data_IF_029421024687
#
_entry.id   IF_029421024687
#
_cell.length_a   1.000
_cell.length_b   1.000
_cell.length_c   1.000
_cell.angle_alpha   90.00
_cell.angle_beta   90.00
_cell.angle_gamma   90.00
#
_symmetry.space_group_name_H-M   'P 1'
#
loop_
_entity.id
_entity.type
_entity.pdbx_description
1 polymer ?
#
# COMPACT_ATOMS: atom_id res chain seq x y z
N UNK A 1 -2.49 -42.10 23.21
CA UNK A 1 -2.39 -40.69 24.10
C UNK A 1 -1.57 -39.91 23.36
N UNK A 2 -0.84 -39.84 22.12
CA UNK A 2 -0.38 -38.77 21.55
C UNK A 2 -1.00 -37.58 21.01
N UNK A 3 -2.03 -37.63 20.58
CA UNK A 3 -2.68 -36.77 20.35
C UNK A 3 -2.91 -35.49 20.57
N UNK A 4 -3.48 -35.79 22.22
CA UNK A 4 -3.69 -34.52 23.11
C UNK A 4 -2.59 -33.20 23.38
N UNK A 5 -1.53 -33.93 22.72
CA UNK A 5 -0.36 -33.07 23.34
C UNK A 5 0.00 -32.60 21.52
N UNK A 6 -0.71 -32.42 20.79
CA UNK A 6 -1.11 -31.69 19.14
C UNK A 6 -2.10 -30.33 19.67
N UNK A 7 -2.67 -30.65 20.56
CA UNK A 7 -3.83 -29.40 21.15
C UNK A 7 -3.45 -27.99 21.71
N UNK A 8 -3.38 -27.49 20.54
CA UNK A 8 -2.76 -25.93 20.92
C UNK A 8 -4.28 -24.64 20.90
N UNK A 9 -4.37 -24.66 22.94
CA UNK A 9 -5.45 -24.20 23.24
C UNK A 9 -4.77 -22.83 22.69
N UNK A 10 -5.74 -21.88 21.55
CA UNK A 10 -4.99 -20.23 21.20
C UNK A 10 -6.33 -19.57 22.71
N UNK A 11 -5.40 -18.58 23.12
CA UNK A 11 -6.27 -17.94 23.76
C UNK A 11 -7.02 -16.74 22.74
N UNK A 12 -8.37 -16.41 23.18
CA UNK A 12 -8.87 -15.62 22.22
C UNK A 12 -8.46 -13.97 22.41
N UNK A 13 -7.76 -14.05 23.22
CA UNK A 13 -6.98 -12.93 23.75
C UNK A 13 -5.89 -12.29 22.82
N UNK A 14 -5.22 -13.38 22.45
CA UNK A 14 -3.98 -13.29 21.21
C UNK A 14 -4.80 -13.96 19.48
N UNK A 15 -6.24 -13.79 19.70
CA UNK A 15 -6.58 -13.35 17.80
C UNK A 15 -7.12 -11.86 18.20
N UNK A 16 -7.35 -11.29 19.00
CA UNK A 16 -7.29 -9.54 19.47
C UNK A 16 -6.24 -9.11 19.51
N UNK A 17 -4.94 -9.36 19.44
CA UNK A 17 -3.70 -8.84 19.29
C UNK A 17 -3.06 -8.79 18.26
N UNK A 18 -3.87 -8.01 16.89
CA UNK A 18 -3.52 -7.06 16.29
C UNK A 18 -4.06 -5.96 16.70
N UNK A 19 -2.82 -5.44 17.48
CA UNK A 19 -2.51 -4.04 18.35
C UNK A 19 -2.40 -3.08 16.83
N UNK A 20 -3.86 -3.09 16.35
CA UNK A 20 -3.96 -1.46 15.66
C UNK A 20 -3.05 -1.25 14.00
N UNK A 21 -2.33 -2.58 13.33
CA UNK A 21 -1.27 -2.22 12.74
C UNK A 21 -2.17 -2.36 11.25
N UNK A 22 -2.88 -2.09 10.89
CA UNK A 22 -3.87 -2.27 9.47
C UNK A 22 -4.53 -1.23 9.21
N UNK A 23 -4.42 -1.05 7.96
CA UNK A 23 -5.40 0.60 7.26
C UNK A 23 -6.40 0.47 7.61
N UNK A 24 -7.55 1.07 8.28
CA UNK A 24 -8.98 1.48 8.10
C UNK A 24 -9.11 1.43 6.65
N UNK A 25 -9.85 0.74 6.32
CA UNK A 25 -9.90 0.82 4.78
C UNK A 25 -11.52 1.60 4.66
N UNK A 26 -12.00 2.42 4.17
CA UNK A 26 -13.31 3.07 3.81
C UNK A 26 -14.06 1.74 3.13
N UNK A 27 -15.42 2.24 3.20
CA UNK A 27 -16.34 1.19 2.50
C UNK A 27 -16.28 0.87 1.11
N UNK A 28 -16.42 0.21 0.57
CA UNK A 28 -16.07 -0.65 -0.87
C UNK A 28 -17.09 -0.12 -1.73
N UNK A 29 -16.90 1.03 -2.32
CA UNK A 29 -18.33 1.33 -3.12
C UNK A 29 -18.11 1.78 -4.45
N UNK A 30 -18.06 1.11 -5.40
CA UNK A 30 -18.86 1.60 -7.07
C UNK A 30 -18.18 0.45 -7.92
N UNK A 31 -19.00 0.66 -8.69
CA UNK A 31 -17.97 -0.05 -10.28
C UNK A 31 -16.70 0.67 -10.62
N UNK A 32 -16.27 1.43 -10.40
CA UNK A 32 -15.00 2.30 -10.75
C UNK A 32 -14.18 1.94 -9.99
N UNK A 33 -13.76 1.67 -8.88
CA UNK A 33 -12.48 0.92 -7.83
C UNK A 33 -13.47 -0.77 -7.80
N UNK A 34 -12.12 -1.77 -8.12
CA UNK A 34 -12.58 -3.19 -7.84
C UNK A 34 -11.57 -3.71 -7.11
N UNK A 35 -11.65 -4.40 -6.05
CA UNK A 35 -10.63 -4.83 -4.87
C UNK A 35 -10.51 -6.21 -5.10
N UNK A 36 -9.50 -6.98 -5.04
CA UNK A 36 -8.86 -8.59 -5.06
C UNK A 36 -8.06 -8.50 -4.10
N UNK A 37 -8.63 -8.81 -2.58
CA UNK A 37 -7.42 -9.54 -1.87
C UNK A 37 -6.90 -10.39 -2.15
N UNK A 38 -5.27 -10.69 -2.08
CA UNK A 38 -4.58 -11.87 -2.84
C UNK A 38 -4.29 -12.70 -1.53
N UNK A 39 -4.02 -12.12 -0.54
CA UNK A 39 -3.86 -12.28 0.75
C UNK A 39 -4.01 -11.68 2.02
N UNK A 40 -3.80 -11.72 3.02
CA UNK A 40 -4.61 -11.32 4.49
C UNK A 40 -3.67 -9.82 4.44
N UNK A 41 -4.86 -9.03 4.02
CA UNK A 41 -4.27 -7.08 3.80
C UNK A 41 -3.64 -7.12 2.80
N UNK A 42 -3.31 -8.10 2.25
CA UNK A 42 -2.61 -7.18 0.60
C UNK A 42 -3.61 -7.53 -0.62
N UNK A 43 -4.24 -5.72 -0.98
CA UNK A 43 -5.03 -5.56 -2.17
C UNK A 43 -4.64 -5.31 -3.10
N UNK A 44 -4.92 -6.15 -4.51
CA UNK A 44 -4.76 -5.48 -5.66
C UNK A 44 -6.43 -4.39 -6.00
N UNK A 45 -6.35 -3.40 -6.59
CA UNK A 45 -7.29 -2.15 -6.91
C UNK A 45 -7.15 -2.35 -8.43
N UNK A 46 -8.36 -2.68 -8.87
CA UNK A 46 -8.60 -2.32 -10.34
C UNK A 46 -9.07 -0.80 -10.29
N UNK A 47 -8.61 0.19 -11.08
CA UNK A 47 -9.00 1.34 -11.09
C UNK A 47 -9.44 1.44 -12.21
N UNK A 48 -10.55 2.32 -12.84
CA UNK A 48 -11.10 2.55 -13.77
C UNK A 48 -11.61 3.86 -13.81
N UNK A 49 -11.69 4.83 -12.78
CA UNK A 49 -11.82 6.15 -12.56
C UNK A 49 -10.58 6.80 -11.59
N UNK A 50 -9.85 7.78 -12.09
CA UNK A 50 -8.59 8.50 -11.35
C UNK A 50 -9.07 9.34 -9.75
N UNK A 51 -10.27 9.71 -10.39
CA UNK A 51 -11.08 10.85 -9.46
C UNK A 51 -11.24 9.88 -7.76
N UNK A 52 -12.21 8.61 -8.96
CA UNK A 52 -12.73 7.64 -7.36
C UNK A 52 -11.03 7.27 -6.47
N UNK A 53 -10.46 6.96 -7.55
CA UNK A 53 -9.18 6.37 -6.70
C UNK A 53 -8.29 7.37 -5.81
N UNK A 54 -8.38 8.94 -6.10
CA UNK A 54 -7.79 9.43 -5.15
C UNK A 54 -8.68 10.19 -3.93
N UNK A 55 -9.92 10.41 -4.08
CA UNK A 55 -11.02 10.27 -2.87
C UNK A 55 -11.07 8.99 -2.21
N UNK A 56 -10.97 7.79 -2.82
CA UNK A 56 -10.85 6.80 -1.56
C UNK A 56 -9.23 6.97 -1.33
N UNK A 57 -8.11 6.90 -1.71
CA UNK A 57 -6.85 7.14 -1.20
C UNK A 57 -7.01 8.66 0.01
N UNK A 58 -7.78 9.69 -0.13
CA UNK A 58 -7.86 10.28 0.72
C UNK A 58 -8.71 9.88 2.02
N UNK A 59 -9.78 9.70 1.60
CA UNK A 59 -10.50 9.23 2.58
C UNK A 59 -9.81 8.00 3.85
N UNK A 60 -8.96 7.41 2.73
CA UNK A 60 -8.27 6.14 3.40
C UNK A 60 -7.31 6.99 4.47
N UNK A 61 -6.53 7.70 4.08
CA UNK A 61 -5.76 9.05 5.26
C UNK A 61 -6.39 9.28 6.38
N UNK A 62 -7.86 9.86 6.19
CA UNK A 62 -7.84 10.51 6.94
C UNK A 62 -8.61 9.75 7.73
N UNK A 63 -8.85 8.59 7.80
CA UNK A 63 -9.32 7.69 8.93
C UNK A 63 -8.37 6.66 9.23
N UNK A 64 -7.02 7.25 9.26
CA UNK A 64 -5.71 6.28 9.93
C UNK A 64 -5.10 7.42 10.37
N UNK A 65 -4.99 8.30 11.80
CA UNK A 65 -4.62 9.10 12.21
C UNK A 65 -3.57 8.61 13.23
N UNK A 66 -3.81 7.04 13.23
CA UNK A 66 -3.33 6.84 14.43
C UNK A 66 -1.75 6.04 13.97
N UNK A 67 -1.46 6.62 12.79
CA UNK A 67 -0.20 5.50 12.51
C UNK A 67 0.56 6.32 11.16
N UNK A 68 1.40 6.10 10.48
CA UNK A 68 1.90 6.12 8.95
C UNK A 68 1.51 5.23 8.13
N UNK A 69 1.52 6.09 6.87
CA UNK A 69 1.25 5.57 5.33
C UNK A 69 2.11 5.58 4.37
N UNK A 70 2.92 4.76 4.05
CA UNK A 70 3.90 5.30 3.15
C UNK A 70 3.51 4.71 1.42
N UNK A 71 3.14 5.72 1.23
CA UNK A 71 2.62 6.13 -0.34
C UNK A 71 3.83 6.68 -1.48
N UNK A 72 3.86 5.19 -2.15
CA UNK A 72 4.61 5.07 -3.54
C UNK A 72 3.88 6.04 -4.71
N UNK A 73 4.16 7.39 -5.27
CA UNK A 73 3.68 8.08 -6.30
C UNK A 73 4.26 7.74 -7.50
N UNK A 74 3.98 6.79 -8.00
CA UNK A 74 3.78 6.22 -9.44
C UNK A 74 3.38 7.34 -10.28
N UNK A 75 3.85 7.69 -11.31
CA UNK A 75 2.62 8.49 -12.25
C UNK A 75 1.88 8.93 -12.16
N UNK A 76 1.01 9.28 -10.92
CA UNK A 76 -0.24 9.75 -10.79
C UNK A 76 0.25 11.52 -10.70
N UNK A 77 1.38 12.35 -10.35
CA UNK A 77 1.52 13.57 -10.08
C UNK A 77 0.66 13.61 -8.63
N UNK A 78 0.83 12.42 -7.71
CA UNK A 78 -0.15 12.46 -6.87
C UNK A 78 0.25 13.72 -5.27
N UNK A 79 1.57 14.26 -5.89
CA UNK A 79 2.00 14.57 -5.07
C UNK A 79 2.02 16.44 -5.33
N UNK A 80 1.46 16.71 -6.82
CA UNK A 80 0.38 17.72 -7.27
C UNK A 80 -0.93 18.04 -7.13
N UNK A 81 -1.61 16.98 -7.02
CA UNK A 81 -2.98 17.04 -6.30
C UNK A 81 -3.35 17.16 -5.47
N UNK A 82 -1.86 16.49 -4.33
CA UNK A 82 -1.97 16.73 -2.93
C UNK A 82 -3.00 17.84 -2.39
N UNK A 83 -2.20 19.27 -2.86
CA UNK A 83 -2.44 20.38 -2.01
C UNK A 83 -4.15 21.39 -1.95
N UNK A 84 -3.99 20.94 -3.50
CA UNK A 84 -5.85 20.97 -3.54
C UNK A 84 -6.61 20.17 -2.87
N UNK A 85 -6.32 18.52 -2.64
CA UNK A 85 -7.28 18.05 -2.00
C UNK A 85 -7.35 17.92 -0.39
N UNK A 86 -5.93 18.18 0.33
CA UNK A 86 -5.79 18.27 1.15
C UNK A 86 -6.17 19.83 2.03
N UNK A 87 -6.09 20.88 1.64
CA UNK A 87 -7.10 21.72 2.26
C UNK A 87 -5.78 22.67 3.55
N UNK A 88 -4.36 22.64 3.23
CA UNK A 88 -3.81 22.49 4.61
C UNK A 88 -3.38 21.62 5.40
N UNK A 89 -3.94 20.46 5.54
CA UNK A 89 -3.45 19.81 6.20
C UNK A 89 -2.48 18.69 5.97
N UNK A 90 -1.33 19.25 6.23
CA UNK A 90 0.20 18.03 6.00
C UNK A 90 -0.55 17.31 7.11
N UNK A 91 -1.11 16.04 6.71
CA UNK A 91 -1.55 14.89 7.71
C UNK A 91 -0.04 14.15 8.31
N UNK A 92 0.65 14.74 9.18
CA UNK A 92 1.63 13.84 10.07
C UNK A 92 1.91 11.96 9.78
N UNK A 93 0.83 11.66 8.96
CA UNK A 93 0.35 10.25 9.17
C UNK A 93 0.85 9.46 7.58
N UNK A 94 0.81 10.74 6.84
CA UNK A 94 1.28 10.45 5.25
C UNK A 94 2.60 10.93 4.71
N UNK A 95 3.76 10.17 4.13
CA UNK A 95 4.86 10.39 3.83
C UNK A 95 4.89 9.53 2.22
N UNK A 96 5.40 10.37 1.59
CA UNK A 96 5.20 9.87 -0.10
C UNK A 96 6.40 10.05 -0.81
N UNK A 97 6.79 8.91 -1.33
CA UNK A 97 7.91 8.63 -1.84
C UNK A 97 7.63 8.58 -3.55
N UNK A 98 8.23 9.53 -4.04
CA UNK A 98 8.37 10.13 -5.65
C UNK A 98 9.59 10.35 -6.05
N UNK A 99 8.91 10.31 -7.38
CA UNK A 99 10.87 10.84 -8.22
C UNK A 99 11.25 9.51 -8.53
N UNK A 100 10.22 8.38 -9.28
CA UNK A 100 10.96 6.83 -9.81
C UNK A 100 9.69 6.98 -10.78
N UNK A 101 10.36 6.40 -11.91
CA UNK A 101 9.51 6.23 -13.18
C UNK A 101 10.10 4.60 -13.80
N UNK A 102 10.78 3.86 -13.07
CA UNK A 102 11.38 2.40 -13.35
C UNK A 102 10.83 1.33 -12.16
N UNK A 103 10.26 0.39 -12.70
CA UNK A 103 10.52 -0.32 -11.95
C UNK A 103 11.56 -0.83 -11.42
N UNK A 104 13.18 -1.26 -11.86
CA UNK A 104 14.25 -0.82 -11.18
C UNK A 104 14.14 -0.15 -9.82
N UNK A 105 13.49 1.54 -10.51
CA UNK A 105 13.80 2.00 -9.29
C UNK A 105 13.05 2.40 -7.79
N UNK A 106 11.51 1.03 -8.45
CA UNK A 106 10.51 1.25 -7.23
C UNK A 106 11.40 -0.22 -6.42
N UNK A 107 12.12 -1.16 -7.45
CA UNK A 107 12.56 -2.20 -6.51
C UNK A 107 13.88 -1.91 -5.30
N UNK A 108 14.64 -0.33 -6.04
CA UNK A 108 15.47 -0.11 -5.37
C UNK A 108 15.22 0.49 -4.13
N UNK A 109 14.04 1.37 -4.21
CA UNK A 109 13.57 1.52 -2.62
C UNK A 109 12.96 0.89 -1.97
N UNK A 110 12.23 -0.14 -2.48
CA UNK A 110 11.64 -1.23 -1.47
C UNK A 110 12.63 -2.04 -0.84
N UNK A 111 13.64 -2.18 -1.31
CA UNK A 111 15.39 -3.15 -0.52
C UNK A 111 16.01 -1.76 0.26
N UNK A 112 15.31 -1.01 -0.09
CA UNK A 112 16.62 0.08 1.10
C UNK A 112 15.19 1.08 1.53
N UNK A 113 13.80 0.50 2.12
CA UNK A 113 12.83 0.89 2.65
C UNK A 113 13.14 1.08 4.21
N UNK A 114 14.03 0.69 4.78
CA UNK A 114 14.43 1.24 6.69
C UNK A 114 15.03 2.47 6.26
N UNK A 115 15.69 2.69 4.76
CA UNK A 115 16.09 4.49 4.88
C UNK A 115 14.82 5.63 4.64
N UNK A 116 13.90 4.94 3.96
CA UNK A 116 12.77 5.64 4.25
C UNK A 116 12.15 5.73 5.65
N UNK A 117 11.67 4.70 6.26
CA UNK A 117 11.41 4.75 7.82
C UNK A 117 12.49 5.32 8.45
N UNK A 118 13.30 5.74 8.44
CA UNK A 118 14.40 6.52 9.22
C UNK A 118 14.80 7.93 8.68
N UNK A 119 13.68 8.26 7.75
CA UNK A 119 14.04 9.91 7.33
C UNK A 119 13.20 10.86 7.68
N UNK A 120 11.65 9.35 8.11
CA UNK A 120 10.52 10.13 8.89
C UNK A 120 10.52 11.20 9.73
N UNK A 121 9.97 12.06 10.30
CA UNK A 121 9.81 13.25 11.18
C UNK A 121 9.83 12.50 12.83
N UNK A 122 10.82 13.43 13.93
CA UNK A 122 10.82 12.41 14.98
C UNK A 122 9.48 11.91 15.34
N UNK A 123 8.38 12.53 15.29
CA UNK A 123 6.38 12.27 15.62
C UNK A 123 6.41 10.90 15.08
N UNK A 124 6.30 10.84 14.05
CA UNK A 124 5.94 9.53 12.68
C UNK A 124 6.86 8.75 12.91
N UNK A 125 8.21 8.68 13.49
CA UNK A 125 8.90 7.52 13.82
C UNK A 125 8.39 6.73 14.79
N UNK A 126 7.12 7.68 15.83
CA UNK A 126 6.53 6.75 16.85
C UNK A 126 5.60 5.98 16.93
N UNK A 127 5.02 6.25 15.31
CA UNK A 127 3.87 5.89 15.16
C UNK A 127 4.01 4.32 14.30
N UNK A 128 2.58 3.39 14.38
CA UNK A 128 2.83 2.38 13.70
C UNK A 128 2.92 2.76 12.58
N UNK A 129 3.43 1.39 11.59
CA UNK A 129 3.40 1.70 9.98
C UNK A 129 2.03 1.11 9.96
N UNK A 130 0.93 1.85 9.33
CA UNK A 130 0.03 1.17 8.61
C UNK A 130 -0.14 0.59 7.23
N UNK A 131 0.66 0.85 6.59
CA UNK A 131 0.55 0.41 5.30
C UNK A 131 1.28 1.03 4.05
N UNK A 132 1.20 0.52 3.16
CA UNK A 132 2.08 0.47 2.17
C UNK A 132 1.22 1.03 0.49
N UNK A 133 1.24 2.11 0.13
CA UNK A 133 0.27 2.16 -1.03
C UNK A 133 1.24 2.47 -2.21
N UNK A 134 0.71 1.43 -3.31
CA UNK A 134 1.42 2.01 -4.60
C UNK A 134 0.50 2.58 -5.45
N UNK A 135 0.71 4.02 -5.54
CA UNK A 135 -0.37 4.17 -6.79
C UNK A 135 -0.74 3.85 -8.20
N UNK A 136 0.25 3.42 -8.84
CA UNK A 136 -0.11 2.82 -10.36
C UNK A 136 1.22 1.80 -10.37
N UNK A 137 0.66 0.18 -9.62
CA UNK A 137 1.74 -0.40 -10.71
C UNK A 137 1.71 -1.19 -12.12
N UNK A 138 0.34 -0.97 -12.82
CA UNK A 138 -0.15 -1.59 -13.60
C UNK A 138 0.80 -0.49 -15.01
N UNK A 139 1.81 0.48 -14.82
CA UNK A 139 2.74 0.61 -15.87
C UNK A 139 4.04 0.08 -15.84
N UNK A 140 4.15 -0.02 -14.62
CA UNK A 140 5.94 -1.25 -14.30
C UNK A 140 5.49 -2.45 -14.64
N UNK A 141 3.76 -3.11 -14.59
CA UNK A 141 3.75 -4.51 -15.22
C UNK A 141 4.10 -4.50 -16.45
N UNK A 142 3.40 -3.55 -17.18
CA UNK A 142 3.89 -3.35 -18.58
C UNK A 142 5.06 -3.43 -18.98
N UNK A 143 6.24 -2.27 -18.59
CA UNK A 143 7.56 -2.12 -18.87
C UNK A 143 8.39 -3.61 -18.05
N UNK A 144 7.91 -4.32 -17.59
CA UNK A 144 8.43 -5.70 -17.12
C UNK A 144 8.12 -7.16 -18.24
N UNK A 145 6.93 -6.58 -18.97
CA UNK A 145 6.78 -7.45 -19.78
C UNK A 145 8.12 -7.59 -20.82
N UNK A 146 8.65 -6.67 -21.43
CA UNK A 146 9.57 -5.85 -22.38
C UNK A 146 10.94 -6.67 -21.50
N UNK A 147 11.68 -5.92 -20.05
CA UNK A 147 12.34 -6.26 -19.72
C UNK A 147 12.22 -7.78 -18.60
N UNK A 148 11.75 -8.92 -19.27
CA UNK A 148 11.86 -10.12 -18.55
C UNK A 148 11.61 -10.82 -17.54
N UNK A 149 10.06 -9.63 -16.61
CA UNK A 149 9.52 -10.08 -15.93
C UNK A 149 9.94 -10.45 -14.22
N UNK A 150 11.06 -10.32 -14.27
CA UNK A 150 12.20 -10.87 -12.91
C UNK A 150 11.98 -9.57 -12.08
N UNK A 151 11.65 -8.21 -12.58
CA UNK A 151 11.58 -7.06 -11.63
C UNK A 151 10.71 -6.82 -11.10
N UNK A 152 9.37 -7.69 -11.45
CA UNK A 152 8.31 -7.29 -11.24
C UNK A 152 8.34 -8.30 -10.38
N UNK A 153 8.22 -9.89 -10.29
CA UNK A 153 8.26 -10.68 -8.94
C UNK A 153 9.62 -10.31 -8.11
N UNK A 154 10.58 -9.38 -8.69
CA UNK A 154 11.42 -9.21 -7.31
C UNK A 154 10.43 -7.68 -6.56
N UNK A 155 9.75 -6.90 -7.19
CA UNK A 155 8.92 -5.77 -6.76
C UNK A 155 7.98 -6.49 -5.78
N UNK A 156 7.20 -7.19 -6.05
CA UNK A 156 6.83 -8.22 -5.10
C UNK A 156 6.84 -8.39 -4.18
N UNK A 157 7.93 -9.61 -4.28
CA UNK A 157 8.55 -10.52 -3.26
C UNK A 157 9.25 -9.34 -2.14
N UNK A 158 9.42 -8.26 -2.19
CA UNK A 158 10.06 -6.54 -1.42
C UNK A 158 8.55 -6.82 -0.72
N UNK A 159 7.33 -6.32 -1.46
CA UNK A 159 6.33 -5.82 -0.67
C UNK A 159 6.00 -6.67 0.25
N UNK A 160 5.89 -8.36 -0.15
CA UNK A 160 5.16 -9.92 0.47
C UNK A 160 6.28 -9.52 1.88
N UNK A 161 7.84 -9.50 1.45
CA UNK A 161 8.60 -9.10 2.57
C UNK A 161 8.11 -8.22 3.91
N UNK A 162 7.98 -7.15 3.35
CA UNK A 162 7.46 -6.17 3.94
C UNK A 162 6.29 -5.87 4.89
N UNK A 163 5.37 -6.47 4.23
CA UNK A 163 3.68 -6.86 5.30
C UNK A 163 4.14 -7.20 6.07
N UNK A 164 5.25 -9.07 6.15
CA UNK A 164 5.12 -10.01 6.72
C UNK A 164 6.16 -9.66 8.06
N UNK A 165 7.16 -8.59 7.75
CA UNK A 165 7.81 -7.98 8.70
C UNK A 165 7.18 -6.86 9.30
N UNK A 166 6.63 -5.94 8.83
CA UNK A 166 5.72 -4.96 9.58
C UNK A 166 4.31 -5.16 9.86
N UNK A 167 3.44 -6.42 9.38
CA UNK A 167 2.14 -6.56 9.78
C UNK A 167 0.87 -5.13 9.06
N UNK A 168 1.88 -4.23 7.85
CA UNK A 168 0.65 -3.56 7.46
C UNK A 168 0.07 -3.80 6.29
N UNK A 169 -0.70 -2.91 5.82
CA UNK A 169 -1.68 -3.42 4.86
C UNK A 169 -0.85 -3.07 3.59
N UNK A 170 -1.00 -3.59 2.64
CA UNK A 170 -0.38 -2.82 0.66
C UNK A 170 -1.67 -3.37 0.31
N UNK A 171 -1.49 -1.82 -0.45
CA UNK A 171 -2.60 -1.65 -1.50
C UNK A 171 -1.81 -1.19 -3.08
N UNK A 172 -2.21 -2.04 -3.89
CA UNK A 172 -1.85 -1.62 -5.35
C UNK A 172 -3.03 -1.05 -6.01
N UNK A 173 -2.75 0.01 -6.45
CA UNK A 173 -3.83 0.55 -7.61
C UNK A 173 -3.02 -0.11 -8.87
N UNK A 174 -4.17 -0.70 -9.68
CA UNK A 174 -3.78 -1.26 -11.10
C UNK A 174 -4.66 -0.57 -12.04
N UNK A 175 -4.71 -0.14 -12.97
CA UNK A 175 -5.08 0.64 -14.07
C UNK A 175 -5.21 -0.40 -15.26
N UNK A 176 -7.01 -0.30 -15.43
CA UNK A 176 -7.11 -1.32 -16.71
C UNK A 176 -7.09 0.14 -17.94
N UNK A 177 -6.01 -0.33 -18.15
CA UNK A 177 -5.85 0.51 -19.62
C UNK A 177 -6.44 -0.57 -20.66
N UNK A 178 -7.09 -1.37 -20.96
CA UNK A 178 -7.70 -2.34 -22.04
C UNK A 178 -9.36 -2.16 -22.11
N UNK A 179 -9.66 -1.03 -21.04
CA UNK A 179 -11.03 -0.23 -20.76
C UNK A 179 -10.95 1.05 -22.02
N UNK A 180 -10.16 1.29 -22.28
CA UNK A 180 -10.08 2.29 -23.44
C UNK A 180 -10.31 1.95 -24.64
N UNK A 181 -11.12 1.29 -25.23
CA UNK A 181 -11.61 1.10 -26.83
C UNK A 181 -12.74 2.13 -26.79
N UNK A 182 -12.99 3.57 -27.23
CA UNK A 182 -13.83 4.18 -27.54
C UNK A 182 -12.27 5.41 -28.44
#
# INVERSE_FOLDING_TARGET
MDDFAKLKFIDFSSLCVSKNKHLKLPEQNSQQLKFFEKDQHFFDVRVYDDIAWNNYLLETIKSNTDGVIILFDCFLEWHKIQPKFLGGSQSSHLFVVSGFTAIEELCNRLSKFEDILFNLDSEARKLPLKGIVITNMSVYYWQSKDNGKKTWFSAIDHLDRLQAKYGCTIIRGMWDFTSRKE
#
